data_IF_499857856680
#
_entry.id   IF_499857856680
#
_cell.length_a   1.000
_cell.length_b   1.000
_cell.length_c   1.000
_cell.angle_alpha   90.00
_cell.angle_beta   90.00
_cell.angle_gamma   90.00
#
_symmetry.space_group_name_H-M   'P 1'
#
loop_
_entity.id
_entity.type
_entity.pdbx_description
1 polymer ?
#
# COMPACT_ATOMS: atom_id res chain seq x y z
N UNK A 1 -19.83 24.64 15.73
CA UNK A 1 -19.97 23.06 15.20
C UNK A 1 -20.27 21.42 16.00
N UNK A 2 -21.43 22.04 16.33
CA UNK A 2 -21.80 20.40 17.21
C UNK A 2 -21.43 19.11 16.53
N UNK A 3 -20.34 18.56 16.12
CA UNK A 3 -20.18 17.07 16.12
C UNK A 3 -21.42 16.30 16.56
N UNK A 4 -22.63 15.53 15.94
CA UNK A 4 -23.45 14.82 16.75
C UNK A 4 -22.61 13.61 16.62
N UNK A 5 -22.42 12.98 18.01
CA UNK A 5 -22.00 11.63 18.09
C UNK A 5 -22.25 10.64 17.08
N UNK A 6 -23.18 10.74 16.45
CA UNK A 6 -23.26 9.40 15.41
C UNK A 6 -22.67 9.41 13.97
N UNK A 7 -22.59 11.00 14.27
CA UNK A 7 -22.05 11.26 12.35
C UNK A 7 -20.45 10.51 12.39
N UNK A 8 -19.70 10.59 13.85
CA UNK A 8 -18.35 10.47 14.45
C UNK A 8 -18.37 8.85 13.91
N UNK A 9 -19.32 8.37 14.45
CA UNK A 9 -19.46 6.96 14.37
C UNK A 9 -19.34 6.46 12.94
N UNK A 10 -20.34 6.78 12.39
CA UNK A 10 -20.77 6.94 11.03
C UNK A 10 -19.43 7.01 10.07
N UNK A 11 -19.13 7.75 10.28
CA UNK A 11 -17.56 8.19 9.19
C UNK A 11 -16.86 7.34 9.26
N UNK A 12 -16.39 6.86 10.87
CA UNK A 12 -15.19 6.24 10.82
C UNK A 12 -16.13 4.58 10.29
N UNK A 13 -17.21 4.67 10.46
CA UNK A 13 -17.66 3.06 10.08
C UNK A 13 -17.56 3.24 8.72
N UNK A 14 -18.00 4.31 8.12
CA UNK A 14 -18.25 4.19 6.49
C UNK A 14 -16.36 3.95 6.15
N UNK A 15 -15.29 4.76 6.76
CA UNK A 15 -14.49 5.01 6.28
C UNK A 15 -13.23 3.64 6.25
N UNK A 16 -14.06 2.79 7.22
CA UNK A 16 -13.27 0.79 7.23
C UNK A 16 -13.81 0.12 6.49
N UNK A 17 -15.55 0.69 5.95
CA UNK A 17 -16.21 -0.05 4.98
C UNK A 17 -15.80 0.29 3.33
N UNK A 18 -14.83 1.02 3.39
CA UNK A 18 -14.63 2.12 2.05
C UNK A 18 -13.05 1.29 1.57
N UNK A 19 -12.27 1.88 2.90
CA UNK A 19 -10.84 0.74 2.88
C UNK A 19 -10.89 -0.85 2.52
N UNK A 20 -12.54 -1.31 3.55
CA UNK A 20 -11.88 -3.14 3.09
C UNK A 20 -12.47 -3.34 2.00
N UNK A 21 -13.67 -2.55 1.16
CA UNK A 21 -14.28 -2.73 -0.22
C UNK A 21 -13.46 -2.14 -1.50
N UNK A 22 -12.50 -1.80 -1.10
CA UNK A 22 -11.42 -1.60 -2.38
C UNK A 22 -10.90 -2.58 -2.63
N UNK A 23 -10.62 -3.38 -2.20
CA UNK A 23 -9.65 -4.59 -2.50
C UNK A 23 -10.56 -5.73 -3.44
N UNK A 24 -10.26 -5.95 -4.22
CA UNK A 24 -10.99 -6.74 -4.99
C UNK A 24 -11.52 -8.49 -4.06
N UNK A 25 -10.72 -8.93 -3.85
CA UNK A 25 -10.41 -10.30 -2.90
C UNK A 25 -11.42 -10.31 -2.13
N UNK A 26 -11.11 -8.99 -1.04
CA UNK A 26 -11.58 -8.90 -0.08
C UNK A 26 -12.99 -8.86 0.65
N UNK A 27 -13.67 -9.95 0.70
CA UNK A 27 -14.94 -10.14 1.59
C UNK A 27 -15.83 -8.68 1.46
N UNK A 28 -17.21 -8.77 1.31
CA UNK A 28 -17.56 -7.40 1.58
C UNK A 28 -18.43 -6.93 2.91
N UNK A 29 -17.85 -6.13 3.41
CA UNK A 29 -18.62 -5.59 4.61
C UNK A 29 -19.51 -4.28 4.43
N UNK A 30 -20.55 -4.48 5.19
CA UNK A 30 -21.48 -3.33 5.29
C UNK A 30 -21.21 -2.50 6.68
N UNK A 31 -21.75 -1.04 6.93
CA UNK A 31 -21.80 -0.74 7.97
C UNK A 31 -22.09 -1.21 9.64
N UNK A 32 -23.13 -2.12 9.32
CA UNK A 32 -24.00 -2.48 10.04
C UNK A 32 -22.53 -3.79 10.71
N UNK A 33 -21.83 -4.51 10.22
CA UNK A 33 -21.03 -5.48 10.58
C UNK A 33 -19.62 -5.11 11.41
N UNK A 34 -19.77 -3.23 11.53
CA UNK A 34 -18.90 -2.90 12.02
C UNK A 34 -19.59 -2.71 13.82
N UNK A 35 -18.77 -3.08 15.14
CA UNK A 35 -19.56 -3.92 15.94
C UNK A 35 -19.16 -2.23 16.96
N UNK A 36 -18.26 -2.31 16.80
CA UNK A 36 -17.86 -1.27 18.36
C UNK A 36 -16.69 -0.29 17.62
N UNK A 37 -16.52 0.83 18.17
CA UNK A 37 -15.86 1.75 17.88
C UNK A 37 -15.18 2.06 19.59
N UNK A 38 -13.98 2.51 19.29
CA UNK A 38 -13.00 2.74 20.72
C UNK A 38 -11.73 3.71 20.19
N UNK A 39 -11.28 4.21 21.05
CA UNK A 39 -10.23 5.06 21.06
C UNK A 39 -8.71 3.81 21.86
N UNK A 40 -7.60 4.31 21.05
CA UNK A 40 -6.38 3.79 21.95
C UNK A 40 -5.65 5.03 22.34
N UNK A 41 -4.92 4.89 22.98
CA UNK A 41 -4.36 5.93 23.70
C UNK A 41 -2.55 5.47 24.22
N UNK A 42 -1.65 6.12 23.37
CA UNK A 42 -0.32 5.85 23.17
C UNK A 42 0.42 6.61 23.88
N UNK A 43 1.30 6.56 24.61
CA UNK A 43 2.15 6.76 25.32
C UNK A 43 3.71 6.91 24.38
N UNK A 44 4.11 8.21 24.26
CA UNK A 44 5.23 8.44 23.40
C UNK A 44 6.15 9.48 23.88
N UNK A 45 7.23 9.68 24.03
CA UNK A 45 8.36 10.27 24.16
C UNK A 45 8.75 11.37 23.18
N UNK A 46 8.75 12.48 23.52
CA UNK A 46 9.06 13.86 22.38
C UNK A 46 10.07 14.70 22.91
N UNK A 47 11.07 15.27 21.78
CA UNK A 47 11.63 16.30 22.50
C UNK A 47 11.33 17.38 22.69
N UNK A 48 11.85 18.18 24.45
CA UNK A 48 11.15 19.50 25.14
C UNK A 48 11.44 20.27 23.72
N UNK A 49 9.90 21.12 23.63
CA UNK A 49 9.93 22.56 22.48
C UNK A 49 10.98 23.33 23.41
N UNK A 50 12.26 23.56 22.14
CA UNK A 50 12.82 24.59 22.39
C UNK A 50 12.11 26.18 22.85
N UNK A 51 12.25 26.23 23.83
CA UNK A 51 12.12 27.35 24.83
C UNK A 51 12.48 28.90 23.27
N UNK A 52 11.88 29.61 23.28
CA UNK A 52 12.33 30.69 22.65
C UNK A 52 13.29 31.32 22.77
N UNK A 53 13.57 31.28 24.29
CA UNK A 53 14.18 32.42 25.36
C UNK A 53 15.71 31.42 25.26
N UNK A 54 15.65 29.91 24.88
CA UNK A 54 16.91 29.40 25.13
C UNK A 54 17.91 29.83 24.17
N UNK A 55 19.44 30.14 24.31
CA UNK A 55 20.25 30.83 23.68
C UNK A 55 20.36 29.99 22.26
N UNK A 56 20.61 30.59 21.12
CA UNK A 56 20.71 30.13 19.89
C UNK A 56 21.97 29.25 20.10
N UNK A 57 22.20 27.72 20.50
CA UNK A 57 23.28 26.94 20.16
C UNK A 57 23.98 27.21 18.52
N UNK A 58 24.92 27.76 18.60
CA UNK A 58 25.40 27.85 17.37
C UNK A 58 24.61 26.92 15.95
N UNK A 59 24.19 27.76 15.57
CA UNK A 59 23.49 26.52 14.42
C UNK A 59 25.05 26.19 13.01
N UNK A 60 25.77 25.03 12.76
CA UNK A 60 26.32 24.82 12.12
C UNK A 60 25.85 25.05 10.45
N UNK A 61 26.59 25.37 10.01
CA UNK A 61 26.64 25.03 8.34
C UNK A 61 25.70 23.97 8.24
N UNK A 62 25.94 22.82 8.33
CA UNK A 62 25.03 21.51 7.95
C UNK A 62 23.79 21.53 8.29
N UNK A 63 23.35 22.48 9.47
CA UNK A 63 22.12 22.55 9.76
C UNK A 63 21.37 23.11 8.43
N UNK A 64 22.08 23.94 7.84
CA UNK A 64 20.97 25.28 6.76
C UNK A 64 21.25 24.47 5.62
N UNK A 65 22.30 23.36 5.20
CA UNK A 65 22.49 22.84 3.97
C UNK A 65 21.48 21.14 4.27
N UNK A 66 21.30 20.78 5.29
CA UNK A 66 19.81 19.82 5.50
C UNK A 66 18.94 19.97 6.28
N UNK A 67 17.72 21.19 6.33
CA UNK A 67 16.67 21.70 6.70
C UNK A 67 15.67 20.19 6.81
N UNK A 68 16.00 19.27 6.20
CA UNK A 68 14.74 17.72 6.26
C UNK A 68 14.70 16.90 7.37
N UNK A 69 16.01 17.37 8.17
CA UNK A 69 16.34 15.92 9.49
C UNK A 69 16.06 16.53 10.48
N UNK A 70 15.42 17.87 11.02
CA UNK A 70 14.62 18.30 12.18
C UNK A 70 13.01 17.85 11.90
N UNK A 71 12.81 16.49 11.59
CA UNK A 71 11.57 16.25 12.42
C UNK A 71 11.61 15.78 13.60
N UNK A 72 10.83 16.42 14.93
CA UNK A 72 10.37 16.58 15.98
C UNK A 72 10.57 14.52 15.90
N UNK A 73 11.73 14.61 16.23
CA UNK A 73 11.98 13.00 16.82
C UNK A 73 11.01 12.54 17.94
N UNK A 74 10.06 11.46 17.49
CA UNK A 74 9.17 10.84 18.50
C UNK A 74 9.33 9.63 18.73
N UNK A 75 9.32 9.16 20.10
CA UNK A 75 9.63 7.58 20.42
C UNK A 75 8.90 6.70 21.16
N UNK A 76 8.24 6.36 20.51
CA UNK A 76 7.21 4.92 21.02
C UNK A 76 8.12 4.81 22.76
N UNK A 77 7.12 4.98 23.56
CA UNK A 77 7.64 4.77 25.24
C UNK A 77 6.57 3.56 25.91
N UNK A 78 5.69 2.42 24.64
CA UNK A 78 4.97 1.73 25.18
C UNK A 78 5.65 0.33 24.58
N UNK A 79 5.77 -1.19 24.89
CA UNK A 79 5.56 -2.03 24.38
C UNK A 79 4.37 -3.20 24.60
N UNK A 80 3.26 -2.82 25.16
CA UNK A 80 1.95 -3.50 25.33
C UNK A 80 1.70 -3.86 24.07
N UNK A 81 0.92 -5.04 23.44
CA UNK A 81 0.22 -5.53 22.36
C UNK A 81 -1.10 -5.38 22.66
N UNK A 82 -1.55 -4.13 23.02
CA UNK A 82 -2.70 -4.02 22.59
C UNK A 82 -3.81 -4.16 21.87
N UNK A 83 -3.05 -4.69 20.35
CA UNK A 83 -4.05 -5.01 18.93
C UNK A 83 -3.02 -6.31 18.72
N UNK A 84 -3.38 -7.34 18.76
CA UNK A 84 -2.60 -8.46 18.70
C UNK A 84 -2.56 -9.08 17.19
N UNK A 85 -3.83 -8.82 16.48
CA UNK A 85 -3.86 -8.47 14.89
C UNK A 85 -3.27 -7.74 13.98
N UNK A 86 -2.30 -6.88 14.68
CA UNK A 86 -1.82 -5.37 14.01
C UNK A 86 -0.21 -6.04 14.49
N UNK A 87 -0.32 -6.17 15.94
CA UNK A 87 1.28 -6.04 16.65
C UNK A 87 1.79 -4.98 17.24
N UNK A 88 2.82 -4.67 18.46
CA UNK A 88 3.23 -3.53 18.63
C UNK A 88 4.11 -2.45 17.68
N UNK A 89 4.68 -2.65 16.79
CA UNK A 89 5.85 -2.30 16.07
C UNK A 89 5.09 -1.92 14.80
N UNK A 90 4.24 -1.95 14.29
CA UNK A 90 3.00 -1.81 13.19
C UNK A 90 2.52 -0.21 13.99
N UNK A 91 1.70 -1.11 15.00
CA UNK A 91 0.76 0.17 16.07
C UNK A 91 1.88 1.24 16.32
N UNK A 92 2.54 0.89 16.61
CA UNK A 92 3.89 2.73 17.42
C UNK A 92 4.76 3.35 15.52
N UNK A 93 4.78 2.64 14.43
CA UNK A 93 5.18 3.44 13.37
C UNK A 93 3.83 4.45 12.65
N UNK A 94 2.30 3.36 12.62
CA UNK A 94 0.95 3.83 12.47
C UNK A 94 1.09 5.52 13.28
N UNK A 95 1.13 4.66 14.65
CA UNK A 95 0.71 6.41 15.44
C UNK A 95 1.71 7.37 15.33
N UNK A 96 3.22 7.04 15.56
CA UNK A 96 4.25 8.24 14.97
C UNK A 96 3.65 8.85 13.69
N UNK A 97 3.03 8.01 12.99
CA UNK A 97 3.01 9.18 11.55
C UNK A 97 1.73 9.53 11.64
N UNK A 98 0.52 9.04 12.28
CA UNK A 98 -0.91 9.25 11.85
C UNK A 98 -1.82 9.19 13.00
N UNK A 99 -1.27 9.28 14.58
CA UNK A 99 -2.00 9.69 15.26
C UNK A 99 -2.27 10.84 16.13
N UNK A 100 -3.49 10.86 16.61
CA UNK A 100 -3.95 12.11 17.07
C UNK A 100 -3.45 12.96 18.04
N UNK A 101 -3.35 14.03 18.08
CA UNK A 101 -2.48 14.44 19.44
C UNK A 101 -3.52 15.07 20.54
N UNK A 102 -4.97 15.55 20.11
CA UNK A 102 -6.11 15.26 21.27
C UNK A 102 -6.91 14.40 20.90
N UNK A 103 -7.76 14.10 21.96
CA UNK A 103 -8.84 13.03 21.75
C UNK A 103 -9.69 12.78 20.57
N UNK A 104 -9.59 11.87 19.33
CA UNK A 104 -11.13 12.34 18.66
C UNK A 104 -12.53 11.56 19.04
N UNK A 105 -13.25 12.49 18.51
CA UNK A 105 -14.16 12.02 18.73
C UNK A 105 -15.21 11.95 19.90
N UNK A 106 -16.71 11.71 20.11
CA UNK A 106 -17.22 11.50 21.55
C UNK A 106 -16.69 11.31 22.60
N UNK A 107 -16.70 11.88 24.04
CA UNK A 107 -16.39 11.84 25.06
C UNK A 107 -16.67 10.13 26.03
N UNK A 108 -17.48 9.74 25.47
CA UNK A 108 -18.30 8.76 25.82
C UNK A 108 -17.88 7.16 25.61
N UNK A 109 -16.74 7.46 24.49
CA UNK A 109 -16.55 5.97 23.59
C UNK A 109 -15.28 5.52 24.74
N UNK A 110 -15.17 4.54 24.76
CA UNK A 110 -14.24 3.33 25.73
C UNK A 110 -12.97 3.72 24.89
N UNK A 111 -11.89 4.10 26.24
CA UNK A 111 -10.41 4.29 26.04
C UNK A 111 -9.98 3.25 26.44
N UNK A 112 -8.72 2.62 25.67
CA UNK A 112 -7.44 1.39 26.21
C UNK A 112 -6.65 2.38 25.96
N UNK A 113 -6.00 2.41 27.70
CA UNK A 113 -4.65 3.70 27.66
C UNK A 113 -3.55 2.42 27.81
N UNK A 114 -2.69 2.74 27.20
CA UNK A 114 -1.12 1.84 27.26
C UNK A 114 -0.44 2.08 28.05
N UNK A 115 0.42 1.32 28.77
CA UNK A 115 0.92 1.48 30.27
C UNK A 115 1.99 2.27 29.29
N UNK A 116 2.78 3.24 29.90
CA UNK A 116 4.42 3.76 29.76
C UNK A 116 5.27 2.58 29.96
N UNK A 117 6.22 2.58 28.97
CA UNK A 117 7.18 1.22 29.48
C UNK A 117 8.18 2.93 30.25
N UNK A 118 8.88 2.41 31.11
CA UNK A 118 9.73 3.00 32.23
C UNK A 118 10.89 3.05 31.20
N UNK A 119 11.53 1.83 30.99
CA UNK A 119 12.62 1.56 30.32
C UNK A 119 12.72 1.96 28.88
N UNK A 120 12.05 1.76 27.85
CA UNK A 120 11.58 2.84 26.68
C UNK A 120 11.53 4.31 26.87
N UNK A 121 10.80 4.40 27.64
CA UNK A 121 10.74 6.12 27.53
C UNK A 121 12.53 6.89 28.26
N UNK A 122 12.84 6.38 29.26
CA UNK A 122 14.38 6.55 29.85
C UNK A 122 15.18 6.11 28.15
N UNK A 123 15.39 4.99 27.71
CA UNK A 123 16.10 4.55 26.43
C UNK A 123 15.93 5.91 25.15
N UNK A 124 14.42 6.54 25.25
CA UNK A 124 14.28 7.88 24.59
C UNK A 124 15.08 9.12 24.90
N UNK A 125 14.89 8.80 26.27
CA UNK A 125 15.36 10.52 27.04
C UNK A 125 17.10 10.27 26.56
N UNK A 126 17.44 9.71 26.58
CA UNK A 126 19.04 9.12 25.72
C UNK A 126 19.28 10.24 24.26
N UNK A 127 18.30 9.93 23.74
CA UNK A 127 18.31 10.79 22.43
C UNK A 127 17.47 12.16 22.35
N UNK A 128 17.12 12.60 23.39
CA UNK A 128 16.24 13.44 23.20
C UNK A 128 15.02 13.48 24.13
N UNK A 129 14.46 12.75 23.71
CA UNK A 129 13.00 12.83 24.71
C UNK A 129 12.52 12.34 26.08
N UNK A 130 12.65 13.57 26.12
CA UNK A 130 12.55 13.74 27.74
C UNK A 130 10.89 14.36 27.98
N UNK A 131 10.25 14.97 27.33
CA UNK A 131 8.67 15.36 27.39
C UNK A 131 8.01 13.82 27.09
N UNK A 132 6.77 13.82 27.72
CA UNK A 132 5.72 12.83 27.32
C UNK A 132 4.91 13.71 26.83
N UNK A 133 4.31 12.60 25.67
CA UNK A 133 3.39 12.96 24.34
C UNK A 133 2.05 11.90 24.53
N UNK A 134 1.26 12.34 24.56
CA UNK A 134 -0.36 11.37 24.07
C UNK A 134 -0.65 11.13 22.72
N UNK A 135 -0.85 10.27 22.30
CA UNK A 135 -1.43 9.76 20.86
C UNK A 135 -2.29 8.67 20.66
N UNK A 136 -3.50 9.24 20.30
CA UNK A 136 -4.77 8.79 20.07
C UNK A 136 -4.82 8.36 18.98
N UNK A 137 -5.76 7.04 18.64
CA UNK A 137 -5.92 6.21 17.51
C UNK A 137 -6.90 6.16 17.67
N UNK A 138 -7.89 5.68 16.64
CA UNK A 138 -9.65 5.32 16.77
C UNK A 138 -9.36 4.02 16.05
N UNK A 139 -10.21 3.03 16.79
CA UNK A 139 -10.26 1.70 16.67
C UNK A 139 -11.61 1.16 16.38
N UNK A 140 -12.07 0.47 15.26
CA UNK A 140 -13.30 -0.55 14.80
C UNK A 140 -13.00 -1.55 15.03
N UNK A 141 -13.87 -2.59 15.62
CA UNK A 141 -13.97 -3.81 15.49
C UNK A 141 -15.30 -4.23 14.11
N UNK A 142 -14.67 -4.53 13.59
CA UNK A 142 -15.55 -5.53 12.59
C UNK A 142 -15.56 -7.02 12.61
N UNK A 143 -17.11 -7.85 12.80
CA UNK A 143 -17.45 -8.87 12.55
C UNK A 143 -17.54 -9.26 11.18
N UNK A 144 -17.16 -10.33 10.42
CA UNK A 144 -18.01 -10.47 9.29
C UNK A 144 -17.75 -12.00 9.34
N UNK A 145 -18.75 -12.82 11.01
CA UNK A 145 -18.55 -14.50 10.99
C UNK A 145 -17.54 -14.92 11.95
N UNK A 146 -16.03 -15.60 11.18
CA UNK A 146 -15.61 -16.70 11.74
C UNK A 146 -13.88 -16.01 12.49
N UNK A 147 -13.87 -14.23 11.92
CA UNK A 147 -13.35 -13.66 13.13
C UNK A 147 -13.43 -12.14 13.03
N UNK A 148 -13.01 -11.63 13.92
CA UNK A 148 -13.53 -10.20 14.41
C UNK A 148 -12.45 -9.38 14.33
N UNK A 149 -12.09 -8.96 13.34
CA UNK A 149 -10.58 -8.18 12.98
C UNK A 149 -11.27 -6.35 13.59
N UNK A 150 -9.79 -6.29 14.30
CA UNK A 150 -9.77 -4.89 14.83
C UNK A 150 -8.81 -4.29 13.49
N UNK A 151 -9.57 -3.10 12.91
CA UNK A 151 -9.08 -1.92 12.65
C UNK A 151 -8.79 -1.04 13.21
N UNK A 152 -7.60 0.14 12.57
CA UNK A 152 -7.10 1.41 13.38
C UNK A 152 -7.10 2.11 12.34
N UNK A 153 -7.44 3.67 12.76
CA UNK A 153 -7.78 4.73 12.04
C UNK A 153 -7.19 6.05 12.38
N UNK A 154 -6.29 6.07 11.61
CA UNK A 154 -5.10 7.86 11.81
C UNK A 154 -5.92 9.10 11.25
N UNK A 155 -5.36 10.13 12.02
CA UNK A 155 -5.10 11.11 11.52
C UNK A 155 -5.00 11.87 10.34
N UNK A 156 -5.72 13.22 9.38
CA UNK A 156 -5.76 13.40 8.10
C UNK A 156 -6.97 13.56 7.12
N UNK A 157 -6.65 14.65 6.05
CA UNK A 157 -8.11 14.48 5.41
C UNK A 157 -8.55 13.74 4.73
N UNK A 158 -7.42 12.73 4.60
CA UNK A 158 -7.85 11.12 4.19
C UNK A 158 -7.17 10.24 5.31
N UNK A 159 -8.29 10.07 6.18
CA UNK A 159 -7.72 9.06 6.88
C UNK A 159 -7.33 7.74 7.13
N UNK A 160 -5.73 7.87 7.02
CA UNK A 160 -5.18 6.47 7.01
C UNK A 160 -6.01 5.11 7.42
N UNK A 161 -5.71 4.07 7.31
CA UNK A 161 -6.49 2.94 7.73
C UNK A 161 -5.25 1.91 8.03
N UNK A 162 -5.07 1.23 8.80
CA UNK A 162 -4.33 0.04 9.30
C UNK A 162 -5.03 -1.67 9.63
N UNK A 163 -5.20 -2.52 9.42
CA UNK A 163 -5.51 -3.40 9.59
C UNK A 163 -5.67 -4.60 8.81
N UNK A 164 -5.67 -5.73 9.61
CA UNK A 164 -5.76 -7.00 8.86
C UNK A 164 -7.57 -7.18 7.81
N UNK A 165 -7.41 -7.58 6.49
CA UNK A 165 -8.39 -7.56 5.57
C UNK A 165 -9.15 -9.30 5.38
N UNK A 166 -10.47 -9.31 5.84
CA UNK A 166 -10.86 -10.40 5.13
C UNK A 166 -11.22 -11.27 4.22
N UNK A 167 -10.73 -12.00 3.51
CA UNK A 167 -10.58 -12.92 2.30
C UNK A 167 -11.98 -13.23 2.03
N UNK A 168 -12.53 -12.96 0.56
CA UNK A 168 -13.19 -14.09 0.28
C UNK A 168 -12.80 -15.26 -0.30
N UNK A 169 -12.85 -16.43 0.49
CA UNK A 169 -12.80 -17.46 0.08
C UNK A 169 -13.18 -17.97 -1.33
N UNK A 170 -14.65 -17.84 -2.08
CA UNK A 170 -14.80 -18.28 -3.46
C UNK A 170 -14.39 -17.22 -4.24
N UNK A 171 -13.58 -16.09 -4.04
CA UNK A 171 -13.25 -14.96 -4.60
C UNK A 171 -11.27 -15.69 -4.99
N UNK A 172 -10.90 -15.88 -3.77
CA UNK A 172 -9.17 -16.76 -3.75
C UNK A 172 -10.02 -18.01 -4.70
N UNK A 173 -10.68 -18.97 -4.77
CA UNK A 173 -10.79 -20.15 -5.43
C UNK A 173 -11.07 -19.79 -6.87
N UNK A 174 -11.80 -18.75 -7.14
CA UNK A 174 -12.05 -18.40 -7.83
C UNK A 174 -10.59 -18.15 -9.22
N UNK A 175 -10.28 -17.29 -8.42
CA UNK A 175 -8.58 -17.15 -9.02
C UNK A 175 -7.41 -18.12 -9.18
N UNK A 176 -7.30 -19.12 -8.39
CA UNK A 176 -6.55 -20.47 -8.34
C UNK A 176 -6.58 -20.93 -9.03
N UNK A 177 -8.73 -21.36 -9.06
CA UNK A 177 -8.94 -21.99 -10.22
C UNK A 177 -8.74 -21.75 -12.03
N UNK A 178 -8.99 -20.66 -12.11
CA UNK A 178 -8.66 -19.45 -12.92
C UNK A 178 -6.77 -19.86 -13.37
N UNK A 179 -5.74 -19.37 -12.96
CA UNK A 179 -4.46 -19.64 -12.52
C UNK A 179 -4.45 -21.45 -13.29
N UNK A 180 -5.55 -22.46 -12.59
CA UNK A 180 -5.09 -23.68 -12.91
C UNK A 180 -5.32 -24.35 -14.07
N UNK A 181 -6.30 -23.76 -14.74
CA UNK A 181 -7.12 -23.55 -15.99
C UNK A 181 -6.18 -23.23 -17.07
N UNK A 182 -5.80 -22.21 -16.72
CA UNK A 182 -4.87 -21.33 -17.65
C UNK A 182 -2.97 -21.99 -18.11
N UNK A 183 -3.13 -22.72 -16.74
CA UNK A 183 -2.23 -23.40 -17.01
C UNK A 183 -1.97 -24.87 -17.74
N UNK A 184 -3.45 -25.20 -17.90
CA UNK A 184 -3.50 -26.90 -18.35
C UNK A 184 -4.03 -26.40 -19.91
N UNK A 185 -4.17 -25.18 -19.91
CA UNK A 185 -4.47 -24.98 -21.59
C UNK A 185 -3.36 -24.28 -22.50
N UNK A 186 -2.32 -23.97 -21.13
CA UNK A 186 -0.62 -23.59 -21.64
C UNK A 186 0.07 -24.83 -21.84
N UNK A 187 -0.25 -26.09 -21.40
CA UNK A 187 0.37 -27.07 -21.08
C UNK A 187 -0.22 -27.89 -22.61
N UNK A 188 -1.19 -27.75 -22.80
CA UNK A 188 -2.40 -29.01 -24.29
C UNK A 188 -1.81 -27.97 -25.09
N UNK A 189 -1.50 -26.46 -25.39
CA UNK A 189 -1.63 -26.09 -26.55
C UNK A 189 -0.02 -26.36 -26.76
N UNK A 190 0.79 -26.23 -25.75
CA UNK A 190 2.50 -26.55 -25.84
C UNK A 190 2.57 -28.29 -26.57
N UNK A 191 1.73 -29.05 -25.94
CA UNK A 191 1.68 -30.36 -26.57
C UNK A 191 1.12 -29.98 -27.89
N UNK A 192 -0.04 -29.86 -27.85
CA UNK A 192 -0.28 -29.76 -29.54
C UNK A 192 0.34 -28.87 -30.38
N UNK A 193 1.41 -27.79 -29.99
CA UNK A 193 1.92 -27.63 -30.98
C UNK A 193 3.90 -28.48 -31.40
N UNK A 194 3.70 -29.44 -30.05
CA UNK A 194 4.69 -30.29 -30.34
C UNK A 194 4.70 -30.91 -31.39
N UNK A 195 2.72 -31.66 -31.18
CA UNK A 195 2.37 -32.71 -31.99
C UNK A 195 2.11 -32.31 -33.52
N UNK A 196 2.21 -31.49 -33.90
CA UNK A 196 1.62 -30.78 -35.38
C UNK A 196 2.86 -31.14 -36.19
N UNK A 197 2.28 -31.98 -37.37
CA UNK A 197 3.34 -32.41 -38.32
C UNK A 197 3.92 -31.44 -38.78
N UNK A 198 5.20 -31.01 -39.05
CA UNK A 198 6.63 -29.83 -39.97
C UNK A 198 5.22 -30.03 -40.65
N UNK A 199 4.79 -29.31 -41.71
CA UNK A 199 4.32 -29.29 -43.17
C UNK A 199 5.61 -28.89 -43.69
N UNK A 200 6.11 -29.93 -44.12
CA UNK A 200 7.13 -29.77 -44.85
C UNK A 200 6.96 -28.23 -46.20
N UNK A 201 7.81 -27.21 -45.84
CA UNK A 201 7.26 -26.45 -46.81
C UNK A 201 7.69 -26.89 -48.52
N UNK A 202 6.75 -27.09 -49.41
CA UNK A 202 6.71 -27.50 -50.48
C UNK A 202 6.75 -25.82 -51.23
N UNK A 203 8.76 -25.89 -51.54
CA UNK A 203 8.79 -25.02 -52.38
C UNK A 203 8.43 -25.56 -53.49
N UNK A 204 7.26 -24.85 -54.55
CA UNK A 204 6.93 -25.59 -55.79
C UNK A 204 7.93 -25.44 -56.58
N UNK A 205 8.70 -26.17 -57.53
CA UNK A 205 9.57 -26.31 -58.51
C UNK A 205 8.15 -26.58 -59.45
N UNK A 206 7.79 -25.19 -60.80
CA UNK A 206 7.97 -25.40 -62.16
C UNK A 206 8.06 -24.09 -62.34
N UNK A 207 9.11 -23.36 -62.83
CA UNK A 207 8.84 -22.89 -64.42
C UNK A 207 10.33 -22.79 -65.28
N UNK A 208 10.29 -23.79 -66.45
CA UNK A 208 10.87 -23.34 -67.19
C UNK A 208 11.08 -22.09 -67.77
N UNK A 209 11.85 -21.19 -67.48
CA UNK A 209 12.61 -20.04 -68.47
C UNK A 209 13.52 -20.47 -69.32
N UNK A 210 12.94 -20.73 -70.74
CA UNK A 210 14.03 -20.58 -71.70
C UNK A 210 15.11 -19.80 -71.57
N UNK A 211 16.45 -20.01 -71.55
CA UNK A 211 17.95 -19.27 -72.43
C UNK A 211 17.90 -19.06 -73.94
N UNK A 212 17.45 -18.42 -73.96
CA UNK A 212 17.88 -18.13 -75.72
C UNK A 212 19.60 -17.72 -75.63
N UNK A 213 20.09 -17.97 -76.23
CA UNK A 213 21.49 -17.76 -76.25
C UNK A 213 21.26 -16.49 -76.82
N UNK A 214 22.84 -15.41 -76.07
CA UNK A 214 22.57 -14.21 -77.09
C UNK A 214 23.42 -14.54 -78.27
N UNK A 215 23.41 -14.38 -79.79
CA UNK A 215 23.83 -14.60 -80.18
C UNK A 215 24.02 -12.73 -80.91
N UNK A 216 25.28 -12.12 -80.84
CA UNK A 216 25.81 -10.88 -81.48
C UNK A 216 25.61 -10.66 -81.99
N UNK A 217 24.56 -9.38 -83.22
CA UNK A 217 24.72 -9.09 -84.20
C UNK A 217 26.02 -7.60 -83.79
N UNK A 218 26.91 -7.20 -85.33
CA UNK A 218 27.76 -6.25 -85.24
C UNK A 218 27.03 -4.48 -85.30
N UNK A 219 28.42 -3.84 -84.89
CA UNK A 219 27.68 -2.70 -84.34
C UNK A 219 27.86 -2.08 -86.23
N UNK A 220 26.75 -1.07 -86.24
CA UNK A 220 27.20 0.23 -87.57
C UNK A 220 26.33 1.13 -86.93
N UNK A 221 26.87 2.36 -86.85
CA UNK A 221 27.11 3.76 -87.12
C UNK A 221 25.97 4.60 -86.88
N UNK A 222 26.01 5.88 -87.07
CA UNK A 222 24.95 6.92 -86.30
C UNK A 222 24.30 7.61 -87.43
N UNK A 223 23.19 8.26 -87.09
CA UNK A 223 22.96 9.67 -87.77
C UNK A 223 22.65 10.50 -86.33
N UNK A 224 23.21 11.50 -86.67
CA UNK A 224 22.37 13.24 -86.36
C UNK A 224 21.39 13.24 -86.99
N UNK A 225 20.47 13.96 -86.11
CA UNK A 225 20.70 15.31 -85.70
C UNK A 225 19.65 15.75 -86.37
N UNK A 226 19.34 17.28 -85.40
CA UNK A 226 18.76 18.59 -85.48
C UNK A 226 17.35 18.50 -86.06
N UNK A 227 16.43 19.11 -85.53
CA UNK A 227 16.33 19.87 -84.31
C UNK A 227 14.54 20.38 -84.00
#
# INVERSE_FOLDING_TARGET
MTDHPGSFLGDVADRVVAWHNRHPLAQRIRRADVQSVGIVQLPFGREPEPAWHAEPVRRGIWQVLFPGRLRRRVWPAFSEDALPEIGVQPLQAFARRHGYLDRPGPTDLPIRVLQLDEALFAAGAKSGASQREERFLVTAAVDAGMRRPRIVLGQGRVPPVLGQRLWSMPRLAALGGGLLLAVVIGIAALWLRAMAPRTAESTPGATSASSPAQVLPPASAPARGTA
#
